data_IF_202742143613
#
_entry.id   IF_202742143613
#
_cell.length_a   1.000
_cell.length_b   1.000
_cell.length_c   1.000
_cell.angle_alpha   90.00
_cell.angle_beta   90.00
_cell.angle_gamma   90.00
#
_symmetry.space_group_name_H-M   'P 1'
#
loop_
_entity.id
_entity.type
_entity.pdbx_description
1 polymer ?
#
# COMPACT_ATOMS: atom_id res chain seq x y z
N UNK A 1 18.23 -16.76 8.55
CA UNK A 1 17.57 -16.81 7.69
C UNK A 1 16.17 -17.33 8.34
N UNK A 2 15.27 -16.52 8.39
CA UNK A 2 14.08 -16.72 9.03
C UNK A 2 13.46 -17.63 7.90
N UNK A 3 12.56 -18.81 9.06
CA UNK A 3 11.72 -19.56 8.04
C UNK A 3 10.70 -19.55 7.90
N UNK A 4 10.67 -18.95 6.16
CA UNK A 4 9.13 -18.32 6.03
C UNK A 4 7.80 -19.48 6.32
N UNK A 5 7.01 -18.84 7.24
CA UNK A 5 5.63 -19.70 7.02
C UNK A 5 4.86 -19.64 5.74
N UNK A 6 4.85 -20.41 5.85
CA UNK A 6 3.72 -21.04 4.43
C UNK A 6 2.61 -20.87 4.86
N UNK A 7 1.18 -20.10 4.13
CA UNK A 7 -0.15 -20.04 4.27
C UNK A 7 -0.96 -19.99 2.94
N UNK A 8 -1.89 -21.68 3.01
CA UNK A 8 -2.32 -21.66 1.80
C UNK A 8 -3.63 -21.10 1.94
N UNK A 9 -3.97 -20.41 1.18
CA UNK A 9 -5.20 -19.24 1.24
C UNK A 9 -6.74 -20.17 1.31
N UNK A 10 -6.50 -21.37 0.86
CA UNK A 10 -7.30 -22.18 0.50
C UNK A 10 -8.07 -22.63 1.62
N UNK A 11 -7.07 -22.95 2.89
CA UNK A 11 -7.47 -23.28 4.23
C UNK A 11 -8.56 -22.38 4.68
N UNK A 12 -9.14 -23.03 6.05
CA UNK A 12 -9.94 -21.93 6.75
C UNK A 12 -9.21 -21.57 8.04
N UNK A 13 -9.95 -19.91 8.02
CA UNK A 13 -8.82 -19.36 8.61
C UNK A 13 -9.08 -19.58 10.15
N UNK A 14 -9.75 -20.44 10.61
CA UNK A 14 -9.38 -21.13 11.96
C UNK A 14 -8.00 -21.73 11.91
N UNK A 15 -7.89 -22.97 11.19
CA UNK A 15 -6.64 -23.66 11.04
C UNK A 15 -5.55 -22.93 10.42
N UNK A 16 -5.41 -21.72 10.31
CA UNK A 16 -4.55 -21.03 9.30
C UNK A 16 -3.92 -19.94 10.67
N UNK A 17 -4.92 -19.58 11.76
CA UNK A 17 -4.67 -18.80 13.12
C UNK A 17 -4.16 -19.53 14.20
N UNK A 18 -4.69 -20.85 14.14
CA UNK A 18 -4.03 -21.58 15.22
C UNK A 18 -2.80 -22.66 14.47
N UNK A 19 -2.59 -22.51 13.59
CA UNK A 19 -0.95 -22.40 12.81
C UNK A 19 0.21 -21.54 12.69
N UNK A 20 -0.75 -20.07 12.98
CA UNK A 20 0.07 -18.93 13.09
C UNK A 20 -0.54 -18.04 13.91
N UNK A 21 0.18 -17.63 15.20
CA UNK A 21 -0.12 -16.81 16.11
C UNK A 21 -0.60 -15.42 16.26
N UNK A 22 0.43 -15.12 15.36
CA UNK A 22 0.54 -13.78 14.64
C UNK A 22 -0.61 -13.37 12.89
N UNK A 23 -0.80 -14.45 12.34
CA UNK A 23 -1.72 -13.76 11.34
C UNK A 23 -2.99 -13.14 11.70
N UNK A 24 -3.33 -13.36 12.90
CA UNK A 24 -4.48 -12.71 13.28
C UNK A 24 -4.26 -11.09 13.79
N UNK A 25 -3.52 -10.96 14.33
CA UNK A 25 -2.63 -9.32 14.02
C UNK A 25 -2.42 -8.98 12.89
N UNK A 26 -1.84 -9.31 11.84
CA UNK A 26 -1.62 -9.09 10.74
C UNK A 26 -3.30 -8.50 9.91
N UNK A 27 -3.90 -9.72 9.81
CA UNK A 27 -5.43 -9.52 9.11
C UNK A 27 -5.70 -8.80 9.94
N UNK A 28 -6.00 -7.92 10.93
CA UNK A 28 -6.75 -7.02 11.43
C UNK A 28 -5.83 -5.72 10.92
N UNK A 29 -4.73 -5.04 11.28
CA UNK A 29 -3.87 -4.44 10.83
C UNK A 29 -4.44 -4.22 9.06
N UNK A 30 -4.77 -5.27 8.67
CA UNK A 30 -5.24 -5.18 6.80
C UNK A 30 -6.65 -4.91 7.03
N UNK A 31 -7.42 -4.64 7.38
CA UNK A 31 -8.65 -4.08 8.32
C UNK A 31 -9.74 -5.17 7.88
N UNK A 32 -8.93 -6.26 8.50
CA UNK A 32 -10.18 -7.49 8.76
C UNK A 32 -10.33 -7.43 10.31
N UNK A 33 -11.66 -6.66 10.42
CA UNK A 33 -11.82 -6.99 11.91
C UNK A 33 -12.84 -8.17 12.16
N UNK A 34 -13.43 -8.71 11.59
CA UNK A 34 -14.33 -10.18 11.61
C UNK A 34 -13.50 -11.09 10.63
N UNK A 35 -13.40 -11.95 11.79
CA UNK A 35 -12.58 -13.32 11.18
C UNK A 35 -13.29 -14.36 11.71
N UNK A 36 -14.36 -15.00 10.68
CA UNK A 36 -15.35 -16.03 10.96
C UNK A 36 -14.38 -17.15 10.38
N UNK A 37 -14.41 -18.15 11.24
CA UNK A 37 -13.75 -19.68 11.61
C UNK A 37 -13.71 -20.22 10.54
N UNK A 38 -14.62 -20.21 9.76
CA UNK A 38 -15.14 -21.62 8.18
C UNK A 38 -15.06 -20.67 7.09
N UNK A 39 -14.59 -19.19 7.21
CA UNK A 39 -14.26 -18.44 5.76
C UNK A 39 -12.75 -18.73 5.73
N UNK A 40 -12.51 -18.42 4.23
CA UNK A 40 -11.21 -18.41 3.98
C UNK A 40 -10.52 -17.02 3.79
N UNK A 41 -9.37 -16.98 3.22
CA UNK A 41 -9.04 -15.32 3.13
C UNK A 41 -8.98 -14.87 2.14
N UNK A 42 -9.54 -15.94 0.72
CA UNK A 42 -10.48 -15.11 -0.42
C UNK A 42 -11.69 -14.71 -0.71
N UNK A 43 -12.23 -15.04 0.42
CA UNK A 43 -14.34 -14.89 0.68
C UNK A 43 -14.02 -13.28 1.59
N UNK A 44 -12.90 -13.65 2.93
CA UNK A 44 -13.05 -12.18 3.28
C UNK A 44 -12.47 -11.15 2.50
N UNK A 45 -11.63 -11.33 1.09
CA UNK A 45 -11.14 -10.28 0.36
C UNK A 45 -12.07 -9.73 -0.63
N UNK A 46 -12.94 -10.88 -0.69
CA UNK A 46 -14.14 -10.55 -1.69
C UNK A 46 -15.30 -9.73 -1.01
N UNK A 47 -15.84 -9.82 0.04
CA UNK A 47 -16.96 -9.83 1.24
C UNK A 47 -16.27 -7.89 1.30
N UNK A 48 -15.03 -8.03 1.79
CA UNK A 48 -14.16 -6.25 1.74
C UNK A 48 -14.15 -5.68 0.68
N UNK A 49 -14.50 -6.39 -0.81
CA UNK A 49 -14.44 -5.86 -1.81
C UNK A 49 -12.34 -5.38 -2.70
N UNK A 50 -11.81 -6.33 -1.62
CA UNK A 50 -10.43 -5.91 -1.46
C UNK A 50 -9.86 -7.06 -2.94
N UNK A 51 -9.24 -6.66 -3.25
CA UNK A 51 -8.44 -7.68 -4.79
C UNK A 51 -7.69 -8.82 -3.78
N UNK A 52 -7.51 -10.15 -3.90
CA UNK A 52 -6.68 -10.86 -3.50
C UNK A 52 -5.40 -10.67 -3.46
N UNK A 53 -5.29 -9.87 -4.70
CA UNK A 53 -3.82 -9.64 -4.76
C UNK A 53 -3.02 -9.09 -3.97
N UNK A 54 -3.94 -7.86 -3.80
CA UNK A 54 -3.45 -6.90 -2.76
C UNK A 54 -3.11 -7.68 -0.98
N UNK A 55 -4.16 -8.48 -0.51
CA UNK A 55 -3.83 -9.35 0.69
C UNK A 55 -2.87 -10.33 0.61
N UNK A 56 -2.57 -10.89 -0.11
CA UNK A 56 -1.18 -12.11 -0.93
C UNK A 56 0.17 -11.22 -0.84
N UNK A 57 0.02 -9.60 -1.27
CA UNK A 57 0.83 -9.17 -1.35
C UNK A 57 1.74 -8.88 0.13
N UNK A 58 0.34 -7.91 0.91
CA UNK A 58 1.05 -7.60 1.89
C UNK A 58 1.41 -8.42 2.85
N UNK A 59 -0.15 -9.89 2.86
CA UNK A 59 1.06 -10.98 3.46
C UNK A 59 2.94 -11.62 3.56
N UNK A 60 2.97 -11.46 2.08
CA UNK A 60 4.16 -11.72 1.83
C UNK A 60 5.29 -10.60 2.32
N UNK A 61 4.51 -9.47 2.55
CA UNK A 61 5.03 -8.32 3.51
C UNK A 61 5.72 -8.77 4.18
N UNK A 62 5.00 -9.26 5.00
CA UNK A 62 4.54 -9.59 6.47
C UNK A 62 5.34 -10.85 6.73
N UNK A 63 5.66 -11.33 5.94
CA UNK A 63 7.37 -12.81 5.84
C UNK A 63 6.41 -13.75 5.74
N UNK A 64 5.19 -14.09 5.64
CA UNK A 64 4.60 -15.28 5.02
C UNK A 64 5.01 -15.81 3.60
N UNK A 65 4.69 -16.68 3.47
CA UNK A 65 5.14 -17.47 2.20
C UNK A 65 3.54 -17.88 1.26
N UNK A 66 2.78 -17.04 0.86
CA UNK A 66 1.70 -17.31 0.43
C UNK A 66 1.24 -18.26 -0.84
N UNK A 67 0.00 -19.35 -0.23
CA UNK A 67 0.29 -20.48 -1.43
C UNK A 67 -1.43 -20.74 -1.79
N UNK A 68 -1.40 -21.46 -3.03
CA UNK A 68 -3.45 -21.74 -3.21
C UNK A 68 -4.08 -20.34 -3.75
N UNK A 69 -3.13 -19.20 -3.90
CA UNK A 69 -3.42 -18.14 -4.76
C UNK A 69 -3.39 -18.36 -6.27
N UNK A 70 -4.25 -18.69 -7.05
CA UNK A 70 -4.22 -18.60 -8.54
C UNK A 70 -4.74 -17.00 -8.84
N UNK A 71 -3.99 -16.43 -9.53
CA UNK A 71 -4.58 -15.21 -10.26
C UNK A 71 -5.27 -15.80 -11.36
N UNK A 72 -7.10 -15.56 -10.55
CA UNK A 72 -7.53 -15.08 -12.15
C UNK A 72 -7.19 -13.37 -12.87
N UNK A 73 -6.43 -14.19 -13.91
CA UNK A 73 -6.23 -13.27 -14.94
C UNK A 73 -7.58 -12.40 -15.64
N UNK A 74 -8.31 -11.79 -14.69
CA UNK A 74 -10.04 -11.24 -14.87
C UNK A 74 -9.27 -9.87 -15.40
N UNK A 75 -8.61 -9.52 -15.90
CA UNK A 75 -8.04 -8.05 -16.31
C UNK A 75 -8.30 -7.11 -15.69
N UNK A 76 -7.64 -7.54 -13.90
CA UNK A 76 -7.65 -6.42 -13.15
C UNK A 76 -5.74 -5.87 -13.40
N UNK A 77 -5.51 -4.58 -13.58
CA UNK A 77 -4.57 -3.86 -13.76
C UNK A 77 -4.42 -3.20 -12.64
N UNK A 78 -3.53 -3.39 -11.26
CA UNK A 78 -3.49 -2.42 -10.36
C UNK A 78 -3.65 -1.35 -10.91
N UNK A 79 -4.24 0.46 -10.32
CA UNK A 79 -3.80 1.30 -10.95
C UNK A 79 -2.44 1.94 -10.08
N UNK A 80 -2.33 0.91 -9.31
CA UNK A 80 -0.94 1.75 -8.21
C UNK A 80 0.75 1.67 -8.85
N UNK A 81 1.12 0.90 -9.77
CA UNK A 81 2.34 1.49 -10.61
C UNK A 81 2.38 2.69 -11.45
N UNK A 82 0.69 2.79 -11.94
CA UNK A 82 0.89 4.33 -12.84
C UNK A 82 0.32 5.55 -11.56
N UNK A 83 -0.51 5.23 -10.32
CA UNK A 83 -0.49 6.55 -9.34
C UNK A 83 1.39 6.76 -8.83
N UNK A 84 1.97 5.48 -8.43
CA UNK A 84 3.43 5.45 -7.69
C UNK A 84 4.00 5.86 -9.26
N UNK A 85 3.80 5.67 -10.49
CA UNK A 85 4.47 6.51 -11.47
C UNK A 85 4.47 8.28 -11.56
N UNK A 86 3.00 8.51 -11.10
CA UNK A 86 2.53 10.07 -11.08
C UNK A 86 2.95 10.66 -9.90
N UNK A 87 3.47 9.97 -8.72
CA UNK A 87 3.98 10.35 -7.54
C UNK A 87 5.82 10.81 -7.60
N UNK A 88 6.30 9.42 -8.93
CA UNK A 88 7.37 9.42 -8.69
C UNK A 88 8.34 9.52 -9.43
N UNK A 89 7.75 9.21 -10.60
CA UNK A 89 8.01 9.65 -12.35
C UNK A 89 8.06 11.36 -12.58
N UNK A 90 9.20 11.77 -11.99
CA UNK A 90 9.79 12.82 -12.06
C UNK A 90 9.84 13.23 -13.71
N UNK A 91 9.56 12.24 -14.46
CA UNK A 91 9.72 12.43 -16.08
C UNK A 91 9.12 13.64 -16.50
N UNK A 92 8.41 14.91 -15.89
CA UNK A 92 7.89 15.78 -16.31
C UNK A 92 9.23 17.08 -16.72
N UNK A 93 9.83 16.62 -17.87
CA UNK A 93 11.21 17.85 -18.70
C UNK A 93 12.31 18.39 -17.45
N UNK A 94 12.96 17.45 -17.23
CA UNK A 94 14.54 18.10 -17.41
C UNK A 94 14.88 18.47 -15.77
N UNK A 95 13.97 18.73 -15.10
CA UNK A 95 15.01 19.29 -13.73
C UNK A 95 14.88 18.29 -12.49
N UNK A 96 16.33 17.77 -12.54
CA UNK A 96 17.04 17.05 -11.24
C UNK A 96 16.66 17.35 -10.25
N UNK A 97 16.46 16.36 -9.58
CA UNK A 97 16.61 16.81 -7.99
C UNK A 97 17.75 17.76 -7.29
N UNK A 98 17.35 18.34 -6.72
CA UNK A 98 18.48 19.46 -6.12
C UNK A 98 19.29 18.04 -5.16
N UNK A 99 20.66 18.11 -6.04
CA UNK A 99 21.81 17.54 -4.96
C UNK A 99 22.35 17.66 -4.18
N UNK A 100 21.47 18.46 -3.29
CA UNK A 100 21.85 19.28 -1.85
C UNK A 100 21.49 18.23 -0.92
N UNK A 101 21.50 17.49 -0.25
CA UNK A 101 21.51 17.15 1.13
C UNK A 101 20.72 18.21 1.85
N UNK A 102 19.54 18.57 2.26
CA UNK A 102 19.36 19.59 3.05
C UNK A 102 19.16 18.84 4.59
N UNK A 103 19.43 20.00 4.99
CA UNK A 103 19.57 19.73 7.05
C UNK A 103 18.34 19.81 7.32
N UNK A 104 17.83 18.42 7.70
CA UNK A 104 16.50 18.04 8.76
C UNK A 104 15.95 16.54 8.04
N UNK A 105 16.46 15.62 7.93
CA UNK A 105 16.36 14.03 8.02
C UNK A 105 15.36 13.83 7.04
N UNK A 106 14.78 12.36 7.19
CA UNK A 106 13.83 11.77 6.17
C UNK A 106 13.08 12.36 5.69
N UNK A 107 11.95 13.33 6.61
CA UNK A 107 10.82 14.25 5.91
C UNK A 107 11.29 15.27 4.79
N UNK A 108 12.26 15.69 4.95
CA UNK A 108 13.06 16.92 3.96
C UNK A 108 12.66 17.03 2.69
N UNK A 109 12.68 15.80 1.45
CA UNK A 109 12.55 15.88 0.30
C UNK A 109 10.93 16.30 0.21
N UNK A 110 9.81 15.37 1.25
CA UNK A 110 8.35 15.32 0.99
C UNK A 110 7.79 16.98 1.36
N UNK A 111 8.71 17.67 2.26
CA UNK A 111 8.13 18.39 2.20
C UNK A 111 8.49 19.83 1.46
N UNK A 112 9.54 19.56 0.37
CA UNK A 112 10.10 20.25 -0.30
C UNK A 112 9.12 19.94 -1.80
N UNK A 113 8.61 18.82 -1.66
CA UNK A 113 7.80 18.59 -2.69
C UNK A 113 6.12 19.44 -2.52
N UNK A 114 6.40 19.03 -1.27
CA UNK A 114 4.57 20.08 -0.90
C UNK A 114 4.39 21.33 -1.01
N UNK A 115 5.63 21.84 -0.44
CA UNK A 115 5.38 23.37 -0.83
C UNK A 115 5.96 23.71 -2.49
N UNK A 116 6.43 22.84 -2.97
CA UNK A 116 6.00 23.38 -4.51
C UNK A 116 4.95 22.88 -5.17
N UNK A 117 4.48 21.92 -4.75
CA UNK A 117 2.66 21.42 -4.75
C UNK A 117 1.71 22.56 -4.51
N UNK A 118 1.90 23.14 -3.55
CA UNK A 118 1.43 23.95 -3.21
C UNK A 118 1.05 25.71 -3.83
N UNK A 119 2.56 25.92 -3.89
CA UNK A 119 3.14 26.98 -4.88
C UNK A 119 2.24 26.80 -6.18
N UNK A 120 2.54 25.80 -6.99
CA UNK A 120 1.93 25.34 -8.32
C UNK A 120 0.50 25.56 -8.27
N UNK A 121 -0.46 24.93 -7.11
CA UNK A 121 -1.71 25.34 -7.32
C UNK A 121 -2.47 26.54 -6.91
N UNK A 122 -1.59 27.10 -6.26
CA UNK A 122 -1.57 28.87 -6.13
C UNK A 122 -0.97 30.30 -7.38
N UNK A 123 -0.71 29.29 -8.22
CA UNK A 123 0.13 29.94 -9.60
C UNK A 123 -1.07 29.87 -10.80
N UNK A 124 -2.10 27.89 -10.67
CA UNK A 124 -2.51 27.96 -11.25
C UNK A 124 -4.51 28.70 -11.07
N UNK A 125 -4.12 29.16 -9.99
CA UNK A 125 -5.61 29.61 -9.11
C UNK A 125 -6.44 28.46 -8.59
N UNK A 126 -6.10 27.15 -8.79
CA UNK A 126 -7.05 26.11 -7.91
C UNK A 126 -6.70 26.85 -6.21
N UNK A 127 -5.50 26.97 -5.93
CA UNK A 127 -5.38 27.34 -4.52
C UNK A 127 -5.31 28.77 -4.05
N UNK A 128 -6.20 29.57 -3.41
CA UNK A 128 -5.60 30.80 -2.70
C UNK A 128 -4.06 31.28 -2.50
N UNK A 129 -3.69 32.13 -3.34
CA UNK A 129 -2.20 32.92 -3.16
C UNK A 129 -2.74 33.44 -1.33
N UNK A 130 -1.68 32.79 -0.62
CA UNK A 130 -2.08 32.87 0.89
C UNK A 130 -2.53 34.37 1.42
N UNK A 131 -4.11 34.33 1.65
CA UNK A 131 -4.89 35.58 2.43
C UNK A 131 -3.99 35.90 4.25
N UNK A 132 -2.88 35.52 4.03
CA UNK A 132 -1.92 36.25 5.73
C UNK A 132 -0.94 37.02 5.12
N UNK A 133 -1.17 38.52 4.95
CA UNK A 133 -0.27 39.77 4.33
C UNK A 133 -0.83 41.06 4.32
N UNK A 134 -1.56 40.93 5.67
CA UNK A 134 -2.13 42.91 5.78
C UNK A 134 -2.05 42.59 7.36
#
# INVERSE_FOLDING_TARGET
>A
MAEKRTLDLAKPLEELLEENEDLRQTLVELGFEELPAESTIPELAKDAGVDLSVIAFALEASGYDVQGYEHEDDGYESPLPDMLSVLFDNSYRGESLPDTPLPGGEAAPMLANLEMAIRRAQQDGTLPKNPAGE
#
